data_IF_175457539906
#
_entry.id   IF_175457539906
#
_cell.length_a   1.000
_cell.length_b   1.000
_cell.length_c   1.000
_cell.angle_alpha   90.00
_cell.angle_beta   90.00
_cell.angle_gamma   90.00
#
_symmetry.space_group_name_H-M   'P 1'
#
loop_
_entity.id
_entity.type
_entity.pdbx_description
1 polymer ?
#
# COMPACT_ATOMS: atom_id res chain seq x y z
N UNK A 1 -90.22 27.90 -25.04
CA UNK A 1 -91.57 27.69 -25.89
C UNK A 1 -91.00 26.47 -26.99
N UNK A 2 -91.99 26.00 -27.55
CA UNK A 2 -91.76 25.33 -29.01
C UNK A 2 -90.95 26.03 -30.10
N UNK A 3 -90.99 25.61 -31.52
CA UNK A 3 -90.74 24.26 -31.88
C UNK A 3 -90.23 24.58 -33.56
N UNK A 4 -89.67 23.09 -34.01
CA UNK A 4 -89.22 23.84 -35.65
C UNK A 4 -87.56 23.32 -35.42
N UNK A 5 -87.08 22.51 -36.79
CA UNK A 5 -85.83 22.19 -37.51
C UNK A 5 -84.95 21.21 -36.62
N UNK A 6 -83.75 20.40 -37.94
CA UNK A 6 -83.25 20.04 -38.73
C UNK A 6 -82.11 20.47 -38.51
N UNK A 7 -81.03 19.97 -38.81
CA UNK A 7 -80.27 18.54 -39.58
C UNK A 7 -78.95 18.26 -39.90
N UNK A 8 -78.52 16.85 -40.17
CA UNK A 8 -77.30 16.79 -40.75
C UNK A 8 -76.01 16.67 -40.16
N UNK A 9 -75.33 15.39 -40.49
CA UNK A 9 -73.99 15.27 -40.40
C UNK A 9 -72.95 15.10 -38.65
N UNK A 10 -71.90 13.73 -38.28
CA UNK A 10 -71.24 12.88 -39.48
C UNK A 10 -70.57 12.16 -38.03
N UNK A 11 -70.96 10.32 -38.10
CA UNK A 11 -69.90 9.89 -37.67
C UNK A 11 -68.60 9.99 -37.00
N UNK A 12 -68.03 9.18 -35.75
CA UNK A 12 -66.49 9.63 -35.29
C UNK A 12 -66.78 8.78 -33.92
N UNK A 13 -66.89 7.29 -34.15
CA UNK A 13 -66.73 6.16 -32.79
C UNK A 13 -65.75 6.37 -32.03
N UNK A 14 -65.88 5.81 -30.23
CA UNK A 14 -65.34 5.57 -29.44
C UNK A 14 -64.48 6.49 -28.36
N UNK A 15 -65.51 6.56 -27.14
CA UNK A 15 -65.43 6.48 -25.94
C UNK A 15 -66.19 5.57 -25.01
N UNK A 16 -65.61 4.66 -24.59
CA UNK A 16 -65.14 4.77 -23.34
C UNK A 16 -64.01 3.83 -23.01
N UNK A 17 -63.09 4.08 -22.72
CA UNK A 17 -62.04 3.21 -22.38
C UNK A 17 -61.09 4.40 -21.08
N UNK A 18 -61.54 5.52 -20.86
CA UNK A 18 -60.91 6.74 -20.09
C UNK A 18 -60.87 6.39 -18.80
N UNK A 19 -61.42 5.56 -18.26
CA UNK A 19 -62.18 4.90 -16.63
C UNK A 19 -61.57 3.75 -15.95
N UNK A 20 -61.51 2.73 -16.49
CA UNK A 20 -60.48 1.84 -16.57
C UNK A 20 -59.09 1.96 -16.22
N UNK A 21 -58.12 2.93 -17.10
CA UNK A 21 -56.74 2.87 -17.29
C UNK A 21 -56.40 3.43 -15.33
N UNK A 22 -57.46 4.28 -14.66
CA UNK A 22 -57.03 4.96 -13.30
C UNK A 22 -57.33 4.09 -12.50
N UNK A 23 -58.17 3.17 -12.25
CA UNK A 23 -58.11 2.28 -10.99
C UNK A 23 -57.05 1.07 -11.35
N UNK A 24 -56.64 0.63 -12.84
CA UNK A 24 -55.47 -0.19 -12.58
C UNK A 24 -54.12 0.29 -12.23
N UNK A 25 -53.72 1.59 -12.48
CA UNK A 25 -52.64 1.25 -11.76
C UNK A 25 -52.06 1.85 -10.72
N UNK A 26 -52.94 1.23 -9.74
CA UNK A 26 -52.79 1.94 -7.96
C UNK A 26 -52.51 0.28 -7.40
N UNK A 27 -52.60 -0.17 -7.78
CA UNK A 27 -52.45 -1.77 -7.15
C UNK A 27 -51.41 -2.58 -8.18
N UNK A 28 -50.23 -2.30 -8.65
CA UNK A 28 -48.91 -2.48 -8.95
C UNK A 28 -47.85 -1.74 -8.39
N UNK A 29 -47.74 -1.05 -7.50
CA UNK A 29 -46.73 -0.39 -6.67
C UNK A 29 -46.41 -0.44 -5.18
N UNK A 30 -46.25 -1.87 -5.19
CA UNK A 30 -46.05 -2.25 -3.79
C UNK A 30 -45.41 -3.98 -3.80
N UNK A 31 -44.46 -3.41 -4.65
CA UNK A 31 -43.89 -4.53 -4.16
C UNK A 31 -42.39 -3.55 -3.45
N UNK A 32 -41.82 -3.71 -2.54
CA UNK A 32 -40.72 -3.58 -1.78
C UNK A 32 -39.85 -2.86 -1.98
N UNK A 33 -39.85 -1.24 -1.05
CA UNK A 33 -38.02 -0.98 -1.88
C UNK A 33 -37.05 -1.82 -0.78
N UNK A 34 -36.46 -2.63 -1.31
CA UNK A 34 -35.43 -2.92 -1.12
C UNK A 34 -34.14 -2.64 -2.06
N UNK A 35 -33.34 -1.47 -1.24
CA UNK A 35 -32.18 -1.27 -1.99
C UNK A 35 -31.74 -2.62 -2.59
N UNK A 36 -31.75 -2.76 -3.72
CA UNK A 36 -30.45 -4.09 -4.35
C UNK A 36 -29.22 -3.55 -4.16
N UNK A 37 -28.67 -3.42 -2.83
CA UNK A 37 -27.31 -3.54 -2.15
C UNK A 37 -26.48 -3.78 -2.96
N UNK A 38 -26.15 -2.93 -3.83
CA UNK A 38 -24.97 -3.10 -4.97
C UNK A 38 -23.68 -3.73 -4.13
N UNK A 39 -23.34 -5.12 -4.90
CA UNK A 39 -22.11 -5.63 -4.52
C UNK A 39 -20.78 -4.84 -5.05
N UNK A 40 -20.86 -3.85 -4.36
CA UNK A 40 -19.50 -2.96 -4.79
C UNK A 40 -17.96 -4.06 -4.62
N UNK A 41 -17.92 -4.23 -3.58
CA UNK A 41 -16.87 -5.11 -2.96
C UNK A 41 -16.92 -6.68 -3.82
N UNK A 42 -17.74 -6.95 -4.76
CA UNK A 42 -18.37 -8.59 -4.93
C UNK A 42 -18.04 -9.35 -3.70
N UNK A 43 -18.32 -9.22 -2.52
CA UNK A 43 -17.90 -10.06 -1.01
C UNK A 43 -19.31 -10.35 -0.44
N UNK A 44 -20.78 -9.92 -1.00
CA UNK A 44 -21.96 -10.28 -0.59
C UNK A 44 -22.13 -11.79 -0.28
N UNK A 45 -21.48 -12.45 -1.06
CA UNK A 45 -21.69 -13.95 -0.72
C UNK A 45 -20.42 -14.54 -0.70
N UNK A 46 -19.54 -13.65 -0.39
CA UNK A 46 -18.01 -14.59 -0.21
C UNK A 46 -18.15 -15.64 1.22
N UNK A 47 -17.74 -16.82 1.24
CA UNK A 47 -17.64 -17.48 1.97
C UNK A 47 -16.78 -17.42 3.27
N UNK A 48 -15.71 -16.72 2.89
CA UNK A 48 -14.79 -16.28 3.55
C UNK A 48 -14.80 -15.38 4.52
N UNK A 49 -15.96 -14.66 4.62
CA UNK A 49 -15.95 -14.10 5.51
C UNK A 49 -15.82 -13.94 6.89
N UNK A 50 -15.44 -13.20 7.47
CA UNK A 50 -14.77 -13.46 9.42
C UNK A 50 -15.91 -12.87 10.05
N UNK A 51 -17.46 -12.36 9.62
CA UNK A 51 -18.25 -12.22 10.25
C UNK A 51 -17.90 -10.73 11.01
N UNK A 52 -19.19 -10.13 11.58
CA UNK A 52 -18.52 -8.63 12.24
C UNK A 52 -17.07 -8.41 12.41
N UNK A 53 -16.96 -7.56 12.54
CA UNK A 53 -15.94 -6.97 13.73
C UNK A 53 -16.27 -5.84 14.28
N UNK A 54 -16.06 -5.38 15.15
CA UNK A 54 -16.32 -4.50 16.49
C UNK A 54 -14.80 -4.63 16.78
N UNK A 55 -14.19 -3.66 17.33
CA UNK A 55 -12.62 -2.85 18.07
C UNK A 55 -13.68 -3.07 19.48
N UNK A 56 -14.56 -3.10 19.78
CA UNK A 56 -14.77 -2.82 21.02
C UNK A 56 -15.74 -4.85 21.65
N UNK A 57 -15.72 -5.33 21.19
CA UNK A 57 -15.99 -6.76 20.98
C UNK A 57 -14.83 -7.50 20.60
N UNK A 58 -14.33 -8.03 21.58
CA UNK A 58 -12.88 -8.97 21.57
C UNK A 58 -13.59 -10.51 20.73
N UNK A 59 -14.59 -10.92 21.00
CA UNK A 59 -15.24 -12.56 20.09
C UNK A 59 -15.09 -12.10 18.67
N UNK A 60 -15.09 -10.82 18.18
CA UNK A 60 -15.13 -10.62 16.74
C UNK A 60 -14.04 -10.43 16.35
N UNK A 61 -13.02 -10.82 17.12
CA UNK A 61 -11.96 -10.66 16.26
C UNK A 61 -11.20 -11.72 15.51
N UNK A 62 -10.63 -11.07 14.04
CA UNK A 62 -10.09 -12.46 13.27
C UNK A 62 -8.91 -13.76 14.30
N UNK A 63 -9.01 -14.68 13.72
CA UNK A 63 -7.91 -15.78 14.76
C UNK A 63 -6.11 -15.04 14.60
N UNK A 64 -6.12 -14.65 15.54
CA UNK A 64 -3.98 -14.17 16.01
C UNK A 64 -4.33 -12.63 15.55
N UNK A 65 -5.29 -12.25 16.38
CA UNK A 65 -5.23 -10.48 16.58
C UNK A 65 -4.68 -9.86 17.92
N UNK A 66 -3.81 -9.57 17.96
CA UNK A 66 -3.32 -9.09 19.01
C UNK A 66 -4.02 -7.53 19.53
N UNK A 67 -4.60 -7.61 20.95
CA UNK A 67 -4.25 -6.44 21.26
C UNK A 67 -3.78 -6.15 22.60
N UNK A 68 -2.76 -5.03 22.79
CA UNK A 68 -2.30 -4.12 23.97
C UNK A 68 -2.57 -2.70 24.17
N UNK A 69 -2.65 -2.62 26.14
CA UNK A 69 -2.08 -1.37 25.80
C UNK A 69 -1.55 -1.08 27.02
N UNK A 70 -0.18 -0.15 26.06
CA UNK A 70 0.92 0.49 26.40
C UNK A 70 0.87 1.15 27.77
N UNK A 71 2.08 1.83 28.54
CA UNK A 71 1.90 2.74 29.59
C UNK A 71 1.47 3.90 29.15
N UNK A 72 1.25 4.49 28.19
CA UNK A 72 1.00 5.71 27.63
C UNK A 72 -0.95 5.35 27.51
N UNK A 73 -1.13 4.47 27.84
CA UNK A 73 -3.28 4.23 28.13
C UNK A 73 -3.35 3.99 26.47
N UNK A 74 -2.71 4.07 25.65
CA UNK A 74 -3.18 3.86 23.98
C UNK A 74 -3.75 2.33 24.30
N UNK A 75 -4.56 2.08 22.89
CA UNK A 75 -4.80 1.04 22.31
C UNK A 75 -4.34 0.27 21.32
N UNK A 76 -3.59 -0.70 21.12
CA UNK A 76 -2.73 -1.29 20.02
C UNK A 76 -3.22 -2.54 19.71
N UNK A 77 -4.21 -3.06 18.71
CA UNK A 77 -4.84 -3.38 17.72
C UNK A 77 -4.14 -4.29 16.80
N UNK A 78 -3.14 -5.40 16.01
CA UNK A 78 -2.92 -6.08 15.46
C UNK A 78 -3.04 -6.95 14.74
N UNK A 79 -4.05 -6.66 13.60
CA UNK A 79 -4.73 -8.04 13.07
C UNK A 79 -4.06 -9.18 11.89
N UNK A 80 -3.44 -10.16 11.92
CA UNK A 80 -2.85 -11.05 10.86
C UNK A 80 -3.16 -10.59 9.45
N UNK A 81 -2.50 -9.86 8.29
CA UNK A 81 -2.84 -10.70 7.17
C UNK A 81 -2.23 -11.88 6.80
N UNK A 82 -3.83 -12.40 5.60
CA UNK A 82 -3.94 -13.38 5.72
C UNK A 82 -2.88 -13.60 4.07
N UNK A 83 -2.39 -14.41 3.73
CA UNK A 83 -1.65 -14.88 2.33
C UNK A 83 -2.02 -14.26 1.05
N UNK A 84 -3.59 -14.05 1.02
CA UNK A 84 -4.17 -13.22 -0.12
C UNK A 84 -4.34 -12.27 0.18
N UNK A 85 -3.23 -11.41 1.16
CA UNK A 85 -3.58 -10.13 1.22
C UNK A 85 -5.27 -9.36 1.44
N UNK A 86 -6.28 -10.19 1.49
CA UNK A 86 -7.98 -10.07 1.59
C UNK A 86 -8.55 -10.33 3.11
N UNK A 87 -8.96 -9.59 3.74
CA UNK A 87 -9.72 -9.68 4.85
C UNK A 87 -11.04 -9.35 4.51
N UNK A 88 -12.30 -10.37 4.27
CA UNK A 88 -13.69 -10.11 4.62
C UNK A 88 -14.75 -9.87 5.26
N UNK A 89 -15.57 -8.87 5.52
CA UNK A 89 -16.08 -8.06 6.61
C UNK A 89 -17.96 -8.52 6.76
N UNK A 90 -18.11 -8.75 7.10
CA UNK A 90 -20.11 -8.49 7.39
C UNK A 90 -20.16 -6.71 7.67
N UNK A 91 -19.79 -6.49 8.68
CA UNK A 91 -19.33 -5.01 8.79
C UNK A 91 -18.01 -4.73 9.53
N UNK A 92 -17.75 -3.58 9.43
CA UNK A 92 -16.15 -3.04 10.33
C UNK A 92 -16.39 -1.95 11.16
N UNK A 93 -16.49 -2.02 12.38
CA UNK A 93 -16.75 -0.71 12.99
C UNK A 93 -15.27 -0.77 14.36
N UNK A 94 -14.88 0.24 13.98
CA UNK A 94 -12.99 1.17 15.00
C UNK A 94 -13.74 1.47 16.28
N UNK A 95 -14.91 2.24 15.92
CA UNK A 95 -15.40 2.87 17.10
C UNK A 95 -15.27 2.07 18.80
N UNK A 96 -14.10 2.87 19.68
CA UNK A 96 -14.22 2.12 20.82
C UNK A 96 -14.53 3.10 21.56
N UNK A 97 -15.84 2.53 22.56
CA UNK A 97 -16.14 3.95 23.70
C UNK A 97 -15.90 2.89 24.96
N UNK A 98 -14.96 3.60 26.07
CA UNK A 98 -14.54 2.94 27.32
C UNK A 98 -16.08 2.53 28.16
N UNK A 99 -15.96 1.55 28.84
CA UNK A 99 -17.24 0.92 28.66
C UNK A 99 -17.43 1.24 30.47
N UNK A 100 -16.43 2.48 31.10
CA UNK A 100 -16.71 2.30 32.30
C UNK A 100 -16.86 4.41 32.03
N UNK A 101 -16.59 4.64 31.09
CA UNK A 101 -16.81 6.30 30.88
C UNK A 101 -15.73 7.17 31.52
N UNK A 102 -15.28 6.97 32.54
CA UNK A 102 -14.33 7.67 32.67
C UNK A 102 -12.62 7.82 32.02
N UNK A 103 -12.09 8.44 31.88
CA UNK A 103 -10.78 8.77 31.27
C UNK A 103 -11.30 9.24 29.60
N UNK A 104 -11.17 9.92 28.79
CA UNK A 104 -11.50 10.49 27.59
C UNK A 104 -11.09 9.45 27.08
N UNK A 105 -11.62 9.05 25.49
CA UNK A 105 -11.00 8.17 24.26
C UNK A 105 -9.56 8.55 24.12
N UNK A 106 -9.16 7.20 24.77
CA UNK A 106 -7.56 6.92 24.66
C UNK A 106 -7.66 6.22 22.96
N UNK A 107 -6.38 6.98 22.32
CA UNK A 107 -6.37 6.88 20.75
C UNK A 107 -5.92 5.15 20.58
N UNK A 108 -6.84 4.85 19.88
CA UNK A 108 -6.57 3.13 19.36
C UNK A 108 -6.28 3.19 18.03
N UNK A 109 -5.05 2.18 18.09
CA UNK A 109 -4.57 2.00 16.74
C UNK A 109 -4.17 0.64 16.08
N UNK A 110 -5.41 0.76 15.14
CA UNK A 110 -5.71 -0.48 14.24
C UNK A 110 -4.15 -0.87 13.24
N UNK A 111 -3.42 -2.04 13.57
CA UNK A 111 -2.44 -1.83 12.24
C UNK A 111 -2.45 -3.52 12.10
N UNK A 112 -1.53 -3.58 10.79
CA UNK A 112 -2.01 -5.15 10.65
C UNK A 112 -0.51 -5.77 10.21
N UNK A 113 -0.13 -6.76 10.84
CA UNK A 113 1.09 -7.56 10.65
C UNK A 113 1.12 -8.42 8.96
N UNK A 114 2.57 -7.93 8.80
CA UNK A 114 2.80 -8.24 7.21
C UNK A 114 2.87 -10.12 6.94
N UNK A 115 2.68 -10.32 5.99
CA UNK A 115 2.46 -11.87 5.97
C UNK A 115 3.99 -12.13 5.07
N UNK A 116 4.19 -13.21 4.87
CA UNK A 116 5.36 -13.89 3.89
C UNK A 116 5.93 -13.24 2.62
N UNK A 117 4.65 -12.73 2.14
CA UNK A 117 4.96 -12.15 0.73
C UNK A 117 4.73 -10.72 0.98
N UNK A 118 4.89 -9.86 1.93
CA UNK A 118 4.76 -8.68 2.18
C UNK A 118 3.24 -7.78 1.49
N UNK A 119 1.99 -8.88 0.92
CA UNK A 119 0.91 -8.10 0.44
C UNK A 119 0.51 -6.65 0.46
N UNK A 120 -0.04 -6.01 -0.02
CA UNK A 120 -1.39 -4.63 0.44
C UNK A 120 -2.37 -5.45 1.10
N UNK A 121 -2.93 -4.68 1.64
CA UNK A 121 -4.15 -4.91 3.00
C UNK A 121 -5.91 -4.54 1.78
N UNK A 122 -6.27 -5.49 1.53
CA UNK A 122 -7.66 -4.89 1.17
C UNK A 122 -8.54 -5.92 1.90
N UNK A 123 -9.30 -4.84 2.51
CA UNK A 123 -10.68 -4.75 3.40
C UNK A 123 -11.90 -4.91 2.32
N UNK A 124 -12.59 -6.37 2.58
CA UNK A 124 -14.04 -5.94 1.75
C UNK A 124 -15.41 -6.36 2.77
N UNK A 125 -15.53 -5.22 2.59
CA UNK A 125 -16.85 -5.35 3.59
C UNK A 125 -18.43 -5.56 2.87
N UNK A 126 -19.50 -6.20 3.46
CA UNK A 126 -20.77 -6.47 2.59
C UNK A 126 -21.74 -5.62 3.25
N UNK A 127 -21.60 -4.52 4.15
CA UNK A 127 -22.30 -3.78 5.04
C UNK A 127 -21.19 -2.17 5.18
N UNK A 128 -21.57 -2.10 6.42
CA UNK A 128 -21.10 -0.44 6.52
C UNK A 128 -19.80 -0.63 7.70
N UNK A 129 -18.97 0.69 7.07
CA UNK A 129 -17.71 0.45 7.83
C UNK A 129 -17.17 1.91 8.57
N UNK A 130 -17.28 1.98 9.81
CA UNK A 130 -17.60 3.22 10.74
C UNK A 130 -15.65 2.79 11.31
N UNK A 131 -15.67 4.15 11.03
CA UNK A 131 -13.80 4.29 11.95
C UNK A 131 -13.73 5.06 12.52
N UNK A 132 -13.70 4.93 13.73
CA UNK A 132 -14.19 6.00 15.00
C UNK A 132 -13.27 7.09 15.03
N UNK A 133 -13.72 7.96 15.66
CA UNK A 133 -13.28 9.50 15.76
C UNK A 133 -11.78 9.51 16.46
N UNK A 134 -11.55 8.56 17.74
CA UNK A 134 -10.29 8.15 18.47
C UNK A 134 -9.25 6.80 17.36
N UNK A 135 -9.70 6.58 16.69
CA UNK A 135 -9.01 5.34 15.68
C UNK A 135 -8.27 5.97 14.59
N UNK A 136 -6.92 5.54 14.90
CA UNK A 136 -6.27 5.30 13.77
C UNK A 136 -6.14 3.57 13.36
N UNK A 137 -6.82 3.25 11.96
CA UNK A 137 -6.57 2.43 11.54
C UNK A 137 -5.34 2.35 10.40
N UNK A 138 -3.98 1.79 9.92
CA UNK A 138 -2.90 2.31 8.99
C UNK A 138 -2.17 0.72 9.12
N UNK A 139 -1.22 1.18 7.92
CA UNK A 139 -0.02 0.61 7.80
C UNK A 139 0.77 1.06 7.29
N UNK A 140 1.42 1.91 8.08
CA UNK A 140 2.50 2.59 8.10
C UNK A 140 3.81 1.83 8.12
N UNK A 141 4.91 2.64 7.12
CA UNK A 141 6.45 2.34 7.24
C UNK A 141 6.50 2.15 8.91
N UNK A 142 7.93 1.04 9.15
CA UNK A 142 8.28 1.22 10.05
C UNK A 142 9.54 2.35 10.30
N UNK A 143 9.88 3.17 11.51
CA UNK A 143 10.85 3.73 11.08
C UNK A 143 12.46 3.46 10.95
N UNK A 144 13.42 3.60 10.41
CA UNK A 144 15.05 3.33 10.80
C UNK A 144 15.40 3.43 11.88
N UNK A 145 16.45 2.01 12.21
CA UNK A 145 16.80 2.85 13.81
C UNK A 145 18.22 3.60 12.86
N UNK A 146 18.47 4.59 14.64
CA UNK A 146 19.81 5.08 14.23
C UNK A 146 21.09 4.12 14.49
N UNK A 147 22.39 4.91 14.20
CA UNK A 147 23.60 4.26 14.22
C UNK A 147 23.58 4.33 15.28
N UNK A 148 24.62 3.88 16.21
CA UNK A 148 24.97 3.47 17.54
C UNK A 148 26.81 3.55 17.81
N UNK A 149 27.35 3.27 18.86
CA UNK A 149 28.82 2.74 19.17
C UNK A 149 29.46 1.86 18.50
N UNK A 150 27.78 0.66 18.85
CA UNK A 150 28.44 -0.62 18.54
C UNK A 150 27.59 -1.39 17.28
N UNK A 151 26.53 -0.60 16.96
CA UNK A 151 25.96 -1.10 15.48
C UNK A 151 25.35 -0.06 14.55
N UNK A 152 25.61 -0.33 13.08
CA UNK A 152 25.06 0.32 12.26
C UNK A 152 23.29 0.79 12.53
N UNK A 153 22.86 1.39 11.58
CA UNK A 153 21.58 2.09 11.91
C UNK A 153 20.81 0.66 10.46
N UNK A 154 19.73 0.51 10.73
CA UNK A 154 18.78 -0.82 10.13
C UNK A 154 17.99 0.02 9.96
N UNK A 155 17.69 -0.37 8.08
CA UNK A 155 16.60 0.28 7.36
C UNK A 155 15.38 -0.09 8.06
N UNK A 156 14.32 0.69 8.07
CA UNK A 156 12.84 0.47 8.35
C UNK A 156 12.57 -0.54 7.40
N UNK A 157 11.31 -1.34 8.09
CA UNK A 157 10.76 -2.50 7.02
C UNK A 157 9.33 -1.69 6.84
N UNK A 158 8.92 -1.97 4.91
CA UNK A 158 8.04 -1.23 5.34
C UNK A 158 6.45 -1.93 5.53
N UNK A 159 5.45 -0.92 5.59
CA UNK A 159 4.31 -1.48 5.90
C UNK A 159 3.85 -2.60 5.29
N UNK A 160 2.55 -3.27 5.27
CA UNK A 160 2.01 -4.40 4.24
C UNK A 160 2.13 -3.71 3.09
N UNK A 161 2.54 -4.16 2.00
CA UNK A 161 2.66 -3.60 0.65
C UNK A 161 3.69 -2.88 0.41
N UNK A 162 4.13 -2.03 1.36
CA UNK A 162 5.77 -1.32 1.11
C UNK A 162 6.77 -2.10 1.63
N UNK A 163 7.83 -1.04 1.12
CA UNK A 163 9.17 -1.35 0.61
C UNK A 163 10.14 -1.32 1.91
N UNK A 164 10.93 -2.14 2.39
CA UNK A 164 11.84 -1.54 3.60
C UNK A 164 13.20 -0.54 3.05
N UNK A 165 13.73 -0.01 4.06
CA UNK A 165 14.87 1.21 3.53
C UNK A 165 16.02 0.58 3.94
N UNK A 166 17.33 1.07 3.45
CA UNK A 166 18.24 0.62 3.39
C UNK A 166 19.30 0.85 4.56
N UNK A 167 20.24 -0.31 4.72
CA UNK A 167 20.91 0.28 6.20
C UNK A 167 22.12 1.42 5.96
N UNK A 168 22.80 1.83 7.24
CA UNK A 168 23.21 2.49 7.62
C UNK A 168 24.72 1.78 7.34
N UNK A 169 25.71 2.40 6.57
CA UNK A 169 27.23 2.04 6.70
C UNK A 169 27.75 2.09 8.29
N UNK A 170 28.78 1.44 8.52
CA UNK A 170 29.86 1.19 9.75
C UNK A 170 30.96 0.95 9.41
N UNK A 171 32.07 1.18 8.73
CA UNK A 171 33.40 0.65 8.48
C UNK A 171 33.75 -0.05 9.85
N UNK A 172 33.27 0.15 11.24
CA UNK A 172 33.75 -0.72 12.23
C UNK A 172 33.04 -2.56 12.15
N UNK A 173 32.01 -2.48 11.77
CA UNK A 173 31.07 -3.35 12.24
C UNK A 173 30.61 -4.29 10.74
N UNK A 174 30.24 -3.49 9.46
CA UNK A 174 29.47 -3.97 8.19
C UNK A 174 30.92 -3.73 6.98
N UNK A 175 32.36 -3.05 7.66
CA UNK A 175 33.25 -2.38 6.45
C UNK A 175 33.01 -1.54 5.44
N UNK A 176 31.46 -0.92 5.27
CA UNK A 176 31.53 -0.14 4.31
C UNK A 176 31.25 1.25 5.12
N UNK A 177 31.78 2.13 3.89
CA UNK A 177 31.81 3.50 3.37
C UNK A 177 30.40 4.08 3.17
N UNK A 178 29.93 3.22 2.10
CA UNK A 178 28.28 3.59 1.73
C UNK A 178 27.38 3.11 2.26
N UNK A 179 26.44 3.67 2.52
CA UNK A 179 24.78 2.89 2.80
C UNK A 179 24.50 1.77 2.05
N UNK A 180 23.32 1.22 2.53
CA UNK A 180 22.73 0.41 0.98
C UNK A 180 21.83 1.41 0.54
N UNK A 181 20.64 1.01 -0.45
CA UNK A 181 19.96 1.60 -1.07
C UNK A 181 18.25 0.74 -0.69
N UNK A 182 17.72 2.09 -0.15
CA UNK A 182 15.91 1.73 -0.26
C UNK A 182 15.91 0.39 -1.24
N UNK A 183 14.54 -0.19 -0.83
CA UNK A 183 13.81 -1.07 -1.91
C UNK A 183 12.37 -0.49 -2.39
N UNK A 184 12.10 -0.96 -2.95
CA UNK A 184 11.26 -0.81 -3.89
C UNK A 184 11.42 -0.19 -5.46
N UNK A 185 10.21 0.36 -6.26
CA UNK A 185 10.38 1.22 -7.42
C UNK A 185 11.12 2.97 -7.44
N UNK A 186 10.61 2.86 -6.33
CA UNK A 186 11.50 4.35 -6.02
C UNK A 186 12.23 4.48 -4.99
N UNK A 187 12.86 3.41 -4.77
CA UNK A 187 13.81 3.38 -3.30
C UNK A 187 15.22 4.28 -3.18
N UNK A 188 15.71 4.48 -2.51
CA UNK A 188 16.25 5.98 -2.08
C UNK A 188 17.78 5.40 -2.64
N UNK A 189 18.12 6.48 -3.07
CA UNK A 189 19.82 6.02 -3.35
C UNK A 189 20.84 6.29 -1.94
N UNK A 190 21.86 5.25 -1.82
CA UNK A 190 22.58 4.89 -0.80
C UNK A 190 23.40 6.34 -0.50
N UNK A 191 23.44 6.68 0.09
CA UNK A 191 24.73 7.88 1.15
C UNK A 191 25.87 7.36 0.72
N UNK A 192 26.82 8.22 0.09
CA UNK A 192 28.34 7.98 -0.42
C UNK A 192 29.16 8.29 0.41
N UNK A 193 29.99 7.60 1.07
CA UNK A 193 31.29 7.65 1.95
C UNK A 193 32.23 9.11 1.19
N UNK A 194 32.75 9.78 2.46
CA UNK A 194 33.81 10.89 1.85
C UNK A 194 35.13 10.41 0.74
N UNK A 195 35.28 10.71 -0.31
CA UNK A 195 36.96 10.32 -0.90
C UNK A 195 37.47 12.05 -1.06
N UNK A 196 38.60 11.71 -1.59
CA UNK A 196 39.45 13.17 -1.93
C UNK A 196 38.94 13.86 -2.28
N UNK A 197 37.67 13.44 -3.01
CA UNK A 197 36.94 14.30 -4.57
C UNK A 197 36.02 14.61 -4.42
N UNK A 198 34.99 13.71 -3.35
CA UNK A 198 33.75 13.27 -2.91
C UNK A 198 33.44 13.98 -1.38
N UNK A 199 32.60 14.90 -1.42
CA UNK A 199 32.20 15.10 0.13
C UNK A 199 31.48 14.03 1.18
N UNK A 200 31.19 13.55 2.07
CA UNK A 200 30.16 12.54 2.56
C UNK A 200 28.50 12.91 2.25
N UNK A 201 27.70 11.58 1.67
CA UNK A 201 26.37 12.92 1.31
C UNK A 201 25.52 11.84 2.15
N UNK A 202 23.93 12.19 2.14
CA UNK A 202 23.12 11.17 3.15
C UNK A 202 22.80 10.66 2.39
N UNK A 203 21.79 9.13 3.23
CA UNK A 203 21.05 8.59 2.63
C UNK A 203 19.73 9.31 1.40
N UNK A 204 19.69 9.29 0.29
CA UNK A 204 18.38 9.81 -0.60
C UNK A 204 16.71 9.37 -0.42
N UNK A 205 16.04 10.06 0.40
CA UNK A 205 14.67 9.83 0.59
C UNK A 205 13.98 9.17 -0.72
N UNK A 206 12.99 8.25 -0.17
CA UNK A 206 12.57 7.43 -1.40
C UNK A 206 11.28 8.17 -1.48
N UNK A 207 11.02 7.98 -3.24
CA UNK A 207 9.83 8.27 -4.08
C UNK A 207 8.91 7.15 -4.10
N UNK A 208 7.32 7.55 -4.00
CA UNK A 208 6.26 6.44 -4.61
C UNK A 208 6.20 6.80 -6.38
N UNK A 209 5.98 4.87 -6.16
CA UNK A 209 5.88 4.91 -7.99
C UNK A 209 4.76 4.02 -7.91
N UNK A 210 3.46 4.70 -8.10
CA UNK A 210 1.99 4.51 -8.75
C UNK A 210 1.12 5.55 -9.75
N UNK A 211 0.01 4.62 -10.55
CA UNK A 211 -0.50 5.50 -10.75
C UNK A 211 -2.15 5.68 -10.04
N UNK A 212 -2.65 6.97 -10.59
CA UNK A 212 -4.18 7.83 -9.61
C UNK A 212 -4.90 6.60 -9.52
N UNK A 213 -5.19 5.77 -10.06
CA UNK A 213 -5.79 4.47 -10.07
C UNK A 213 -5.66 3.47 -9.17
N UNK A 214 -4.49 3.31 -8.52
CA UNK A 214 -3.91 2.05 -7.51
C UNK A 214 -4.41 1.03 -7.49
N UNK A 215 -4.10 0.42 -9.32
CA UNK A 215 -4.28 -1.15 -10.14
C UNK A 215 -3.41 -1.38 -10.98
N UNK A 216 -2.42 -1.76 -10.26
CA UNK A 216 -2.16 -2.66 -9.22
C UNK A 216 -1.97 -1.68 -8.06
N UNK A 217 -2.68 -1.98 -6.36
CA UNK A 217 -2.14 -1.35 -5.06
C UNK A 217 -0.48 -2.19 -4.99
N UNK A 218 0.28 -1.11 -5.04
CA UNK A 218 1.61 -0.72 -4.42
C UNK A 218 1.64 0.36 -3.41
N UNK A 219 2.39 -0.02 -2.43
CA UNK A 219 3.05 0.90 -1.11
C UNK A 219 4.29 1.56 -1.86
N UNK A 220 4.71 2.50 -0.74
CA UNK A 220 5.85 3.03 -0.81
C UNK A 220 7.23 2.59 -1.00
N UNK A 221 7.75 3.20 -1.20
CA UNK A 221 9.31 2.85 -1.43
C UNK A 221 10.26 3.23 0.17
N UNK A 222 11.09 2.29 -0.10
CA UNK A 222 12.22 2.70 1.49
C UNK A 222 13.25 3.63 0.59
N UNK A 223 13.93 4.04 1.95
CA UNK A 223 14.68 4.99 2.03
C UNK A 223 15.82 4.77 1.87
N UNK A 224 17.57 5.40 1.39
CA UNK A 224 18.48 5.20 1.38
C UNK A 224 19.17 4.80 2.77
N UNK A 225 20.19 4.39 3.20
CA UNK A 225 21.21 4.52 4.35
C UNK A 225 22.13 5.31 4.10
N UNK A 226 22.41 6.26 5.65
CA UNK A 226 23.19 7.33 5.68
C UNK A 226 25.00 6.41 5.19
N UNK A 227 26.22 7.50 4.98
CA UNK A 227 26.93 6.72 4.68
C UNK A 227 28.44 7.47 5.78
N UNK A 228 29.58 6.58 6.04
CA UNK A 228 30.55 6.77 7.16
C UNK A 228 31.74 7.09 6.75
N UNK A 229 32.39 8.28 6.87
CA UNK A 229 33.89 8.71 6.27
C UNK A 229 34.97 7.35 6.95
N UNK A 230 34.82 6.67 8.00
CA UNK A 230 35.83 6.38 8.96
C UNK A 230 35.33 4.86 9.75
N UNK A 231 36.73 4.45 10.13
CA UNK A 231 36.25 3.13 11.02
C UNK A 231 36.85 3.30 12.33
N UNK A 232 36.25 4.77 12.99
CA UNK A 232 36.52 4.73 14.20
C UNK A 232 34.78 4.77 15.30
N UNK A 233 35.15 4.04 16.29
CA UNK A 233 33.95 4.00 17.03
C UNK A 233 33.14 5.51 16.55
N UNK A 234 31.41 4.80 16.57
CA UNK A 234 30.52 5.82 16.80
C UNK A 234 30.23 6.70 15.48
N UNK A 235 30.96 6.11 14.36
CA UNK A 235 31.21 6.53 13.04
C UNK A 235 29.99 5.38 12.24
N UNK A 236 29.08 5.74 12.93
CA UNK A 236 28.28 4.53 12.42
C UNK A 236 26.68 5.73 11.96
N UNK A 237 26.19 5.13 10.71
CA UNK A 237 25.58 5.86 10.28
C UNK A 237 23.86 5.37 10.33
N UNK A 238 22.50 6.46 10.22
CA UNK A 238 21.32 6.12 10.30
C UNK A 238 21.02 5.39 9.38
N UNK A 239 20.10 4.43 9.59
CA UNK A 239 18.92 3.82 8.36
C UNK A 239 18.27 4.75 7.84
N UNK A 240 17.56 4.32 6.52
CA UNK A 240 16.75 4.88 5.58
C UNK A 240 15.03 3.95 5.91
N UNK A 241 14.48 5.21 6.26
CA UNK A 241 12.93 4.73 6.78
C UNK A 241 12.08 3.60 5.64
N UNK A 242 11.10 2.70 6.30
CA UNK A 242 10.42 2.31 5.35
C UNK A 242 9.29 2.86 4.72
N UNK A 243 8.84 2.60 3.29
CA UNK A 243 7.89 3.04 2.56
C UNK A 243 6.43 2.97 3.37
N UNK A 244 5.42 3.82 3.56
CA UNK A 244 4.31 3.54 3.60
C UNK A 244 3.40 2.25 3.13
N UNK A 245 2.31 1.25 3.29
CA UNK A 245 1.89 0.28 2.92
C UNK A 245 0.84 0.81 2.08
N UNK A 246 0.50 -0.31 1.56
CA UNK A 246 -0.93 -0.49 0.52
C UNK A 246 -2.46 -0.96 1.17
N UNK A 247 -3.57 -0.17 1.10
CA UNK A 247 -4.98 -0.03 1.70
C UNK A 247 -5.86 -0.25 0.59
N UNK A 248 -6.67 -0.63 0.75
CA UNK A 248 -7.63 -1.10 -0.18
C UNK A 248 -9.22 -1.49 1.06
N UNK A 249 -10.01 -0.44 1.32
CA UNK A 249 -11.19 -0.25 2.15
C UNK A 249 -12.23 -0.60 0.88
N UNK A 250 -13.35 -1.66 0.60
CA UNK A 250 -14.00 -1.73 -0.19
C UNK A 250 -15.63 -2.21 0.17
N UNK A 251 -16.35 -1.38 0.69
CA UNK A 251 -18.05 -1.65 1.46
C UNK A 251 -18.73 -1.54 0.44
N UNK A 252 -20.10 -2.40 0.31
CA UNK A 252 -21.36 -1.94 -0.02
C UNK A 252 -22.35 -0.77 0.42
N UNK A 253 -21.79 -0.99 1.75
CA UNK A 253 -22.68 0.27 2.50
C UNK A 253 -22.03 1.59 2.30
N UNK A 254 -22.12 2.55 3.29
CA UNK A 254 -21.55 3.43 3.47
C UNK A 254 -20.45 3.19 4.40
N UNK A 255 -18.91 4.15 3.85
CA UNK A 255 -17.78 4.47 4.74
C UNK A 255 -17.59 5.38 5.36
N UNK A 256 -17.86 5.30 6.80
CA UNK A 256 -17.72 6.87 7.32
C UNK A 256 -16.70 6.71 8.49
N UNK A 257 -15.50 7.49 8.04
CA UNK A 257 -14.21 8.75 8.36
C UNK A 257 -14.21 9.37 9.19
N UNK A 258 -14.47 8.99 10.78
CA UNK A 258 -14.58 10.55 12.07
C UNK A 258 -13.00 10.17 12.15
N UNK A 259 -12.32 8.59 11.83
CA UNK A 259 -10.89 8.52 12.95
C UNK A 259 -9.74 8.99 11.92
N UNK A 260 -9.04 8.58 11.63
CA UNK A 260 -7.42 8.17 10.63
C UNK A 260 -7.84 6.86 9.88
N UNK A 261 -7.12 6.80 8.29
CA UNK A 261 -6.92 6.18 7.91
C UNK A 261 -5.22 6.47 7.45
N UNK A 262 -4.35 5.57 7.47
CA UNK A 262 -2.81 6.11 7.40
C UNK A 262 -1.87 4.73 6.74
N UNK A 263 -1.58 5.20 5.66
CA UNK A 263 -0.01 4.89 4.90
C UNK A 263 1.11 5.47 4.60
N UNK A 264 1.38 5.90 6.08
CA UNK A 264 2.45 7.11 5.77
C UNK A 264 4.33 6.32 5.78
N UNK A 265 5.12 6.92 5.21
CA UNK A 265 6.22 6.75 5.26
C UNK A 265 7.20 6.54 6.83
N UNK A 266 8.12 5.70 6.89
CA UNK A 266 8.69 5.69 8.36
C UNK A 266 9.78 6.24 8.10
N UNK A 267 10.25 6.79 9.26
CA UNK A 267 11.31 8.38 9.72
C UNK A 267 12.89 7.96 9.18
N UNK A 268 13.50 8.87 8.76
CA UNK A 268 15.01 8.15 8.87
C UNK A 268 15.78 8.10 9.98
N UNK A 269 16.82 7.60 10.13
CA UNK A 269 17.69 6.91 11.43
C UNK A 269 18.84 8.30 11.43
N UNK A 270 19.20 8.75 12.73
CA UNK A 270 20.22 9.46 12.87
C UNK A 270 21.82 8.95 13.14
N UNK A 271 22.71 9.45 12.40
CA UNK A 271 24.57 8.85 12.31
C UNK A 271 24.10 9.04 14.17
N UNK A 272 25.12 8.18 14.32
CA UNK A 272 25.71 7.79 16.05
C UNK A 272 26.42 9.09 16.11
N UNK A 273 27.58 9.53 15.13
CA UNK A 273 28.48 11.03 15.15
C UNK A 273 28.54 11.75 14.01
N UNK A 274 27.51 12.51 14.09
CA UNK A 274 27.32 13.90 12.86
C UNK A 274 28.77 13.84 12.04
N UNK A 275 30.03 13.94 12.64
CA UNK A 275 31.22 14.46 11.79
C UNK A 275 31.81 13.38 10.98
N UNK A 276 31.66 12.29 10.93
CA UNK A 276 31.65 11.09 10.03
C UNK A 276 30.78 10.46 10.10
N UNK A 277 29.29 9.79 10.11
CA UNK A 277 28.81 9.74 9.60
C UNK A 277 27.48 10.48 9.15
N UNK A 278 26.35 10.11 8.45
CA UNK A 278 25.18 10.34 8.02
C UNK A 278 24.07 10.12 8.17
N UNK A 279 22.92 10.62 8.34
CA UNK A 279 21.46 10.05 8.63
C UNK A 279 20.96 9.40 7.12
N UNK A 280 20.41 8.40 7.27
CA UNK A 280 19.48 7.41 6.35
C UNK A 280 18.95 8.80 5.24
N UNK A 281 17.92 8.40 4.28
CA UNK A 281 16.60 8.79 3.86
C UNK A 281 15.60 8.44 4.23
N UNK A 282 14.25 9.09 4.33
CA UNK A 282 12.70 8.65 4.90
C UNK A 282 12.53 7.97 3.96
N UNK A 283 11.44 7.32 4.35
CA UNK A 283 10.30 5.84 3.60
C UNK A 283 9.40 7.54 2.69
N UNK A 284 8.84 6.86 1.63
CA UNK A 284 7.67 7.13 1.08
C UNK A 284 6.37 6.96 1.64
N UNK A 285 5.06 7.88 1.16
CA UNK A 285 4.06 7.61 1.24
C UNK A 285 3.83 6.08 1.15
N UNK A 286 2.18 5.57 1.36
CA UNK A 286 1.86 4.29 0.57
C UNK A 286 0.75 4.87 0.00
N UNK A 287 -0.42 3.75 -0.11
CA UNK A 287 -1.63 4.07 -1.17
C UNK A 287 -2.78 3.73 -0.15
N UNK A 288 -3.55 4.44 -0.55
CA UNK A 288 -4.96 4.45 0.05
C UNK A 288 -5.47 4.29 -0.84
N UNK A 289 -6.56 3.66 -1.22
CA UNK A 289 -7.94 3.20 -2.48
C UNK A 289 -9.34 2.96 -1.11
N UNK A 290 -10.16 3.94 -1.62
CA UNK A 290 -11.44 3.64 -0.60
C UNK A 290 -12.46 3.74 -1.67
N UNK A 291 -13.32 2.92 -1.64
CA UNK A 291 -14.46 2.71 -2.25
C UNK A 291 -15.77 2.03 -1.77
N UNK A 292 -16.60 2.73 -2.05
CA UNK A 292 -17.75 2.57 -1.05
C UNK A 292 -19.39 3.02 -2.09
N UNK A 293 -20.45 2.79 -1.93
CA UNK A 293 -21.62 3.15 -2.04
C UNK A 293 -21.73 4.71 -1.76
N UNK A 294 -21.09 4.99 -0.38
CA UNK A 294 -21.26 6.26 0.17
C UNK A 294 -19.95 6.70 1.17
N UNK A 295 -18.99 7.77 0.91
CA UNK A 295 -18.26 8.27 1.79
C UNK A 295 -18.55 9.31 2.32
N UNK A 296 -18.11 9.22 4.13
CA UNK A 296 -18.98 10.39 4.88
C UNK A 296 -17.53 10.49 6.14
N UNK A 297 -17.88 11.26 6.67
CA UNK A 297 -17.13 11.67 7.76
C UNK A 297 -16.28 12.85 7.92
N UNK A 298 -15.59 13.43 8.97
CA UNK A 298 -14.75 14.22 9.31
C UNK A 298 -13.44 14.00 8.96
N UNK A 299 -13.25 12.54 9.43
CA UNK A 299 -11.84 12.33 9.58
C UNK A 299 -10.55 12.33 8.85
N UNK A 300 -9.37 11.70 8.46
CA UNK A 300 -8.57 11.95 7.97
C UNK A 300 -7.93 10.80 7.34
N UNK A 301 -7.83 11.11 6.01
CA UNK A 301 -7.15 9.87 5.28
C UNK A 301 -5.76 10.42 4.40
N UNK A 302 -4.33 9.51 5.07
CA UNK A 302 -3.20 10.20 4.70
C UNK A 302 -2.00 9.17 4.52
N UNK A 303 -1.09 9.77 3.66
CA UNK A 303 -0.49 8.79 2.28
C UNK A 303 1.13 9.97 2.81
N UNK A 304 1.38 9.87 3.59
CA UNK A 304 2.73 11.43 3.78
C UNK A 304 4.07 10.55 3.72
N UNK A 305 5.03 11.20 3.44
CA UNK A 305 6.36 10.44 3.62
C UNK A 305 6.60 10.51 4.78
N UNK A 306 7.49 9.79 5.53
CA UNK A 306 8.46 9.92 6.87
C UNK A 306 9.05 10.86 6.65
N UNK A 307 8.72 11.41 7.96
CA UNK A 307 10.21 12.25 8.30
C UNK A 307 12.02 12.15 8.03
N UNK A 308 12.28 13.39 7.33
CA UNK A 308 13.48 13.00 7.69
C UNK A 308 14.44 13.49 8.86
N UNK A 309 15.38 13.20 8.56
CA UNK A 309 16.57 13.80 9.87
C UNK A 309 15.82 15.10 10.52
N UNK A 310 16.17 15.59 11.96
CA UNK A 310 16.06 16.40 12.47
C UNK A 310 17.18 17.25 12.51
N UNK A 311 17.38 18.32 11.41
CA UNK A 311 18.40 20.00 10.86
C UNK A 311 18.96 19.35 9.77
N UNK A 312 18.50 18.50 9.00
CA UNK A 312 19.02 17.94 8.00
C UNK A 312 18.53 19.12 6.82
N UNK A 313 17.38 20.28 6.94
CA UNK A 313 16.85 20.59 5.93
C UNK A 313 15.57 19.79 5.22
N UNK A 314 14.36 20.25 5.91
CA UNK A 314 13.11 19.35 5.48
C UNK A 314 13.13 18.95 3.72
N UNK A 315 13.21 17.77 3.74
CA UNK A 315 13.07 17.34 2.35
C UNK A 315 12.69 16.25 2.71
N UNK A 316 10.87 15.72 3.07
CA UNK A 316 10.67 14.34 3.13
C UNK A 316 10.11 14.03 1.31
N UNK A 317 10.31 12.58 2.26
CA UNK A 317 10.25 11.53 1.22
C UNK A 317 8.71 11.95 0.07
N UNK A 318 8.68 11.28 -0.87
CA UNK A 318 7.62 11.73 -1.56
C UNK A 318 6.13 11.28 -0.99
N UNK A 319 4.86 12.38 -0.65
CA UNK A 319 3.84 11.42 -1.13
C UNK A 319 3.21 10.34 -1.26
N UNK A 320 2.59 9.85 -1.14
CA UNK A 320 1.85 8.56 -1.96
C UNK A 320 0.18 8.93 -2.38
N UNK A 321 -0.58 8.21 -2.82
CA UNK A 321 -1.70 8.56 -3.62
C UNK A 321 -2.92 8.28 -2.65
N UNK A 322 -3.93 9.12 -2.94
CA UNK A 322 -5.49 8.70 -2.16
C UNK A 322 -5.89 8.63 -3.19
N UNK A 323 -6.62 7.87 -3.26
CA UNK A 323 -8.42 7.19 -4.41
C UNK A 323 -9.40 7.34 -3.62
N UNK A 324 -10.12 8.20 -3.78
CA UNK A 324 -11.66 7.71 -3.30
C UNK A 324 -12.88 7.48 -4.50
N UNK A 325 -13.63 6.60 -4.49
CA UNK A 325 -14.70 6.71 -5.14
C UNK A 325 -15.83 6.05 -4.70
N UNK A 326 -16.63 6.77 -5.40
CA UNK A 326 -18.00 6.54 -4.56
C UNK A 326 -19.15 7.07 -5.23
N UNK A 327 -20.71 6.90 -4.95
CA UNK A 327 -21.51 7.17 -5.71
C UNK A 327 -21.92 8.75 -5.02
N UNK A 328 -21.38 8.88 -4.14
CA UNK A 328 -21.98 10.02 -2.85
C UNK A 328 -20.34 10.19 -2.16
N UNK A 329 -19.83 11.40 -1.84
CA UNK A 329 -18.68 11.51 -1.77
C UNK A 329 -18.74 12.66 -0.94
N UNK A 330 -19.09 13.09 0.13
CA UNK A 330 -19.29 14.11 1.39
C UNK A 330 -17.88 14.21 2.24
N UNK A 331 -16.50 13.39 1.97
CA UNK A 331 -15.68 13.99 3.06
C UNK A 331 -14.55 14.49 2.16
N UNK A 332 -14.42 16.00 3.18
CA UNK A 332 -14.17 17.43 2.70
C UNK A 332 -12.69 17.00 1.72
N UNK A 333 -12.29 17.90 0.96
CA UNK A 333 -11.07 17.53 0.24
C UNK A 333 -9.68 17.67 1.04
N UNK A 334 -10.04 18.77 2.60
CA UNK A 334 -8.85 18.45 2.90
C UNK A 334 -9.05 17.86 4.31
N UNK A 335 -9.60 16.90 3.97
CA UNK A 335 -8.95 15.61 4.77
C UNK A 335 -8.33 14.74 4.36
N UNK A 336 -7.71 14.82 3.31
CA UNK A 336 -7.24 14.06 2.45
C UNK A 336 -5.15 14.89 2.39
N UNK A 337 -4.13 13.94 2.91
CA UNK A 337 -3.40 14.43 2.53
C UNK A 337 -2.00 12.83 1.85
N UNK A 338 -1.86 13.39 0.89
CA UNK A 338 -1.89 14.31 0.08
C UNK A 338 -3.45 14.41 -0.31
N UNK A 339 -3.77 15.24 -1.57
CA UNK A 339 -5.33 15.70 -2.35
C UNK A 339 -5.26 14.39 -3.15
N UNK A 340 -6.86 14.06 -2.62
CA UNK A 340 -7.09 12.97 -3.14
C UNK A 340 -7.88 12.93 -4.02
N UNK A 341 -7.06 11.84 -5.63
CA UNK A 341 -8.10 11.40 -6.59
C UNK A 341 -9.54 11.14 -6.29
N UNK A 342 -10.42 11.55 -7.13
CA UNK A 342 -11.66 11.15 -6.49
C UNK A 342 -12.50 10.75 -8.35
N UNK A 343 -13.70 9.07 -7.81
CA UNK A 343 -14.22 9.12 -8.76
C UNK A 343 -15.89 9.24 -8.49
N UNK A 344 -16.79 9.84 -9.56
CA UNK A 344 -18.50 9.95 -9.51
C UNK A 344 -18.92 8.03 -9.23
N UNK A 345 -18.32 7.11 -9.13
CA UNK A 345 -18.78 5.99 -9.04
C UNK A 345 -17.28 4.63 -8.95
N UNK A 346 -17.79 3.37 -7.80
CA UNK A 346 -16.71 2.48 -8.08
C UNK A 346 -16.53 2.17 -9.31
N UNK A 347 -15.07 1.40 -9.66
CA UNK A 347 -13.90 1.79 -10.25
C UNK A 347 -14.30 -0.37 -9.94
N UNK A 348 -13.44 -1.28 -11.43
CA UNK A 348 -13.04 -2.73 -10.26
C UNK A 348 -11.96 -2.16 -9.66
N UNK A 349 -12.17 -3.11 -8.72
CA UNK A 349 -11.00 -3.32 -7.34
C UNK A 349 -9.69 -4.41 -7.90
N UNK A 350 -9.89 -5.09 -8.71
CA UNK A 350 -8.81 -5.56 -9.56
C UNK A 350 -8.75 -5.09 -11.03
N UNK A 351 -7.22 -5.56 -11.36
CA UNK A 351 -7.13 -5.37 -12.41
C UNK A 351 -7.82 -6.38 -13.39
N UNK A 352 -8.51 -6.24 -14.65
CA UNK A 352 -8.72 -7.41 -15.45
C UNK A 352 -7.75 -8.47 -15.85
N UNK A 353 -6.30 -8.02 -15.77
CA UNK A 353 -5.34 -8.73 -16.28
C UNK A 353 -4.62 -8.94 -15.08
N UNK A 354 -4.51 -9.84 -14.43
CA UNK A 354 -3.28 -10.32 -13.85
C UNK A 354 -2.12 -10.50 -14.23
N UNK A 355 -1.42 -9.65 -13.78
CA UNK A 355 0.40 -8.81 -13.83
C UNK A 355 1.22 -9.63 -12.72
N UNK A 356 1.93 -10.00 -13.59
CA UNK A 356 3.31 -10.09 -12.56
C UNK A 356 4.56 -10.81 -13.48
N UNK A 357 5.89 -9.73 -12.65
CA UNK A 357 6.88 -10.19 -12.82
C UNK A 357 7.95 -11.15 -11.64
N UNK A 358 8.53 -12.51 -11.64
CA UNK A 358 9.09 -12.83 -10.81
C UNK A 358 10.20 -13.53 -11.15
N UNK A 359 11.47 -13.10 -10.41
CA UNK A 359 12.92 -13.64 -10.55
C UNK A 359 12.63 -15.50 -9.97
N UNK A 360 12.97 -16.12 -10.95
CA UNK A 360 12.60 -17.29 -10.93
C UNK A 360 13.80 -18.47 -10.53
N UNK A 361 14.75 -17.66 -11.02
CA UNK A 361 16.51 -18.49 -10.89
C UNK A 361 17.20 -17.67 -10.73
N UNK A 362 18.67 -17.96 -9.97
CA UNK A 362 19.40 -17.42 -9.76
C UNK A 362 20.58 -17.80 -10.13
N UNK A 363 21.36 -17.98 -10.92
CA UNK A 363 22.48 -19.15 -10.93
C UNK A 363 22.56 -20.27 -11.39
N UNK A 364 20.90 -20.92 -11.77
CA UNK A 364 20.49 -21.77 -12.37
C UNK A 364 19.38 -22.19 -10.88
N UNK A 365 19.95 -22.17 -9.44
CA UNK A 365 19.17 -22.59 -8.61
C UNK A 365 17.85 -21.48 -8.43
N UNK A 366 16.66 -22.66 -7.79
CA UNK A 366 15.11 -22.12 -7.72
C UNK A 366 15.42 -20.97 -6.49
N UNK A 367 14.86 -19.83 -6.87
CA UNK A 367 14.09 -18.77 -5.74
C UNK A 367 13.31 -19.32 -5.04
N UNK A 368 13.05 -19.14 -3.33
CA UNK A 368 12.27 -19.81 -3.00
C UNK A 368 10.75 -19.24 -2.96
N UNK A 369 9.53 -19.57 -2.85
CA UNK A 369 8.44 -19.10 -3.09
C UNK A 369 7.46 -18.72 -1.90
N UNK A 370 6.87 -17.47 -1.23
CA UNK A 370 7.83 -16.31 -1.48
C UNK A 370 8.98 -16.33 -1.69
N UNK A 371 9.65 -15.11 -2.06
CA UNK A 371 11.13 -15.08 -1.67
C UNK A 371 10.67 -14.01 -0.22
N UNK A 372 11.55 -13.89 0.34
CA UNK A 372 11.31 -12.85 1.50
C UNK A 372 11.80 -11.34 1.14
N UNK A 373 13.08 -11.58 0.55
CA UNK A 373 13.23 -9.99 -0.09
C UNK A 373 14.10 -8.94 0.83
N UNK A 374 14.35 -9.68 2.10
CA UNK A 374 15.16 -8.78 3.46
C UNK A 374 16.50 -9.30 3.63
N UNK A 375 16.60 -7.77 4.05
CA UNK A 375 18.55 -8.52 4.82
C UNK A 375 18.48 -8.85 5.86
N UNK A 376 19.48 -9.82 6.58
CA UNK A 376 18.86 -10.74 7.75
C UNK A 376 18.47 -12.22 7.72
N UNK A 377 17.73 -12.48 6.18
CA UNK A 377 16.67 -13.65 5.72
C UNK A 377 17.31 -13.76 4.52
N UNK A 378 18.66 -15.36 4.28
CA UNK A 378 19.16 -15.68 3.13
C UNK A 378 17.82 -16.06 2.15
N UNK A 379 17.39 -14.99 1.19
CA UNK A 379 16.68 -16.40 0.09
C UNK A 379 17.38 -17.33 -0.38
N UNK A 380 18.86 -17.24 -0.84
CA UNK A 380 19.87 -18.07 -1.80
C UNK A 380 21.24 -17.79 -1.37
N UNK A 381 21.73 -18.98 -1.32
CA UNK A 381 23.50 -18.71 -1.07
C UNK A 381 24.33 -19.52 -2.55
N UNK A 382 25.07 -18.15 -2.96
CA UNK A 382 25.58 -18.18 -4.38
C UNK A 382 27.33 -19.80 -4.23
N UNK A 383 27.58 -20.29 -4.76
CA UNK A 383 28.95 -20.91 -4.32
C UNK A 383 30.14 -20.13 -4.64
N UNK A 384 30.22 -19.42 -5.32
CA UNK A 384 31.10 -18.21 -5.71
C UNK A 384 31.13 -16.97 -6.53
N UNK A 385 31.61 -15.85 -6.36
CA UNK A 385 31.25 -14.58 -7.30
C UNK A 385 31.88 -14.89 -8.72
N UNK A 386 30.87 -14.18 -9.46
CA UNK A 386 31.52 -13.63 -10.86
C UNK A 386 30.51 -13.61 -11.49
N UNK A 387 30.30 -14.03 -12.49
CA UNK A 387 28.91 -13.60 -13.90
C UNK A 387 27.62 -14.50 -13.28
N UNK A 388 26.54 -13.88 -12.50
CA UNK A 388 25.66 -14.87 -12.46
C UNK A 388 23.92 -14.54 -13.05
N UNK A 389 23.86 -15.23 -13.40
CA UNK A 389 22.97 -15.37 -14.69
C UNK A 389 21.28 -14.56 -13.34
N UNK A 390 20.82 -14.31 -14.06
CA UNK A 390 18.87 -14.16 -13.67
C UNK A 390 18.08 -14.44 -14.11
N UNK A 391 17.02 -15.29 -14.32
CA UNK A 391 16.43 -15.70 -15.08
C UNK A 391 14.63 -15.26 -14.22
N UNK A 392 14.10 -14.60 -15.13
CA UNK A 392 12.82 -13.77 -14.75
C UNK A 392 11.70 -14.62 -16.00
N UNK A 393 10.24 -14.81 -15.30
CA UNK A 393 9.06 -15.11 -15.80
C UNK A 393 8.47 -13.92 -15.51
N UNK A 394 7.25 -13.75 -16.46
CA UNK A 394 5.99 -12.42 -16.45
C UNK A 394 4.71 -13.32 -16.63
N UNK A 395 3.75 -12.32 -16.48
CA UNK A 395 2.36 -13.02 -17.21
C UNK A 395 1.55 -12.04 -17.28
N UNK A 396 1.00 -11.52 -17.98
CA UNK A 396 -0.10 -10.62 -18.14
C UNK A 396 1.02 -9.38 -18.68
N UNK A 397 1.95 -9.72 -18.43
CA UNK A 397 2.73 -8.38 -19.39
C UNK A 397 3.22 -8.20 -20.79
N UNK A 398 2.83 -7.24 -21.56
CA UNK A 398 3.28 -7.45 -23.35
C UNK A 398 4.45 -7.76 -23.78
N UNK A 399 4.54 -9.01 -24.56
CA UNK A 399 5.76 -8.77 -25.36
C UNK A 399 6.51 -7.67 -26.16
N UNK A 400 7.69 -7.70 -25.63
CA UNK A 400 8.34 -6.35 -26.12
C UNK A 400 8.61 -5.40 -24.83
N UNK A 401 7.55 -5.51 -24.08
CA UNK A 401 8.27 -5.01 -22.80
C UNK A 401 9.27 -5.10 -22.32
N UNK A 402 10.21 -4.32 -21.73
CA UNK A 402 11.77 -4.31 -21.23
C UNK A 402 11.43 -4.73 -19.71
N UNK A 403 12.17 -5.71 -19.10
CA UNK A 403 12.01 -5.71 -17.29
C UNK A 403 13.04 -5.26 -16.97
N UNK A 404 13.13 -4.63 -16.29
CA UNK A 404 14.48 -4.04 -15.73
C UNK A 404 14.84 -4.62 -14.53
N UNK A 405 15.94 -5.12 -14.34
CA UNK A 405 16.58 -6.10 -13.07
C UNK A 405 17.60 -4.89 -11.87
N UNK A 406 17.09 -4.93 -10.75
CA UNK A 406 18.27 -4.31 -9.83
C UNK A 406 18.89 -4.85 -9.17
N UNK A 407 20.07 -5.19 -9.11
CA UNK A 407 20.62 -5.67 -8.12
C UNK A 407 21.52 -4.08 -6.94
N UNK A 408 20.91 -4.70 -5.82
CA UNK A 408 21.28 -3.72 -4.61
C UNK A 408 22.17 -4.52 -3.72
N UNK A 409 23.65 -3.94 -3.55
CA UNK A 409 24.51 -4.61 -2.45
C UNK A 409 23.61 -3.95 -0.77
N UNK A 410 23.58 -5.10 -0.05
CA UNK A 410 23.56 -4.28 1.72
C UNK A 410 24.06 -3.10 1.96
N UNK A 411 25.41 -2.90 1.72
CA UNK A 411 25.90 -1.77 2.02
C UNK A 411 27.04 -2.06 1.61
N UNK A 412 27.80 -0.68 0.86
CA UNK A 412 29.17 -0.33 0.33
C UNK A 412 29.60 -0.77 -0.93
N UNK A 413 28.15 -0.22 -1.92
CA UNK A 413 28.35 0.18 -3.37
C UNK A 413 26.92 0.43 -3.82
N UNK A 414 26.56 0.97 -5.67
CA UNK A 414 25.89 1.44 -5.83
C UNK A 414 24.96 0.40 -6.22
N UNK A 415 23.41 0.29 -6.59
CA UNK A 415 22.80 -0.50 -7.43
C UNK A 415 23.08 -0.42 -8.76
N UNK A 416 22.75 -1.39 -9.01
CA UNK A 416 23.30 -1.94 -10.72
C UNK A 416 21.94 -2.32 -11.46
N UNK A 417 21.25 -1.57 -12.58
CA UNK A 417 20.34 -1.90 -13.02
C UNK A 417 20.83 -2.80 -14.64
N UNK A 418 20.49 -4.00 -15.12
CA UNK A 418 19.99 -3.90 -16.10
C UNK A 418 18.93 -4.49 -16.73
N UNK A 419 18.94 -4.15 -18.22
CA UNK A 419 17.48 -3.99 -19.52
C UNK A 419 17.30 -5.31 -19.55
N UNK A 420 16.09 -6.20 -19.60
CA UNK A 420 16.21 -7.43 -20.12
C UNK A 420 14.57 -7.80 -20.87
N UNK A 421 14.67 -7.48 -21.89
CA UNK A 421 13.68 -7.44 -22.99
C UNK A 421 13.33 -8.79 -23.12
N UNK A 422 11.44 -8.57 -22.69
CA UNK A 422 10.63 -9.51 -22.79
C UNK A 422 11.01 -10.28 -24.20
N UNK A 423 11.11 -11.55 -24.92
CA UNK A 423 10.91 -12.21 -25.74
C UNK A 423 9.79 -12.46 -26.52
N UNK A 424 8.93 -13.58 -27.22
CA UNK A 424 8.30 -13.97 -27.53
C UNK A 424 7.29 -14.72 -26.35
N UNK A 425 6.07 -14.27 -26.04
CA UNK A 425 5.51 -14.96 -24.98
C UNK A 425 4.52 -16.01 -25.81
N UNK A 426 4.55 -16.91 -24.71
CA UNK A 426 3.69 -18.40 -24.72
C UNK A 426 2.55 -17.81 -25.28
N UNK A 427 1.31 -18.86 -25.46
CA UNK A 427 -0.37 -18.46 -26.09
C UNK A 427 -1.00 -18.40 -24.74
N UNK A 428 -0.41 -18.24 -23.45
CA UNK A 428 -1.04 -18.47 -22.09
C UNK A 428 -0.60 -16.61 -21.58
N UNK A 429 -0.05 -16.35 -22.65
CA UNK A 429 0.72 -14.83 -22.19
C UNK A 429 2.27 -14.82 -20.75
N UNK A 430 2.54 -15.89 -20.81
CA UNK A 430 3.58 -16.33 -20.17
C UNK A 430 4.68 -15.39 -21.02
N UNK A 431 6.03 -14.83 -20.21
CA UNK A 431 7.12 -14.85 -20.87
C UNK A 431 8.19 -14.84 -20.10
N UNK A 432 9.36 -14.85 -21.20
CA UNK A 432 10.59 -15.45 -19.93
C UNK A 432 11.86 -14.56 -20.76
N UNK A 433 12.62 -14.39 -19.88
CA UNK A 433 13.91 -13.67 -19.98
C UNK A 433 14.82 -13.49 -18.86
N UNK A 434 16.22 -13.25 -19.57
CA UNK A 434 17.21 -13.35 -18.48
C UNK A 434 18.22 -12.15 -18.74
N UNK A 435 19.18 -12.02 -17.91
CA UNK A 435 20.09 -10.89 -17.54
C UNK A 435 21.35 -11.39 -16.75
N UNK A 436 22.37 -11.42 -16.65
CA UNK A 436 23.89 -11.57 -16.03
C UNK A 436 24.43 -10.56 -15.27
N UNK A 437 24.68 -10.82 -13.72
CA UNK A 437 25.03 -9.22 -13.09
C UNK A 437 26.23 -9.96 -12.75
N UNK A 438 27.90 -9.30 -12.70
CA UNK A 438 29.02 -9.54 -11.74
C UNK A 438 29.23 -9.30 -10.51
N UNK A 439 28.85 -10.38 -10.24
CA UNK A 439 28.47 -10.52 -8.57
C UNK A 439 29.84 -10.54 -7.69
N UNK A 440 30.53 -9.60 -6.79
CA UNK A 440 31.61 -9.80 -5.69
C UNK A 440 30.91 -10.54 -4.83
N UNK A 441 31.84 -11.14 -3.98
CA UNK A 441 31.53 -11.53 -2.38
C UNK A 441 30.61 -10.53 -1.70
N UNK A 442 29.15 -10.76 -0.91
CA UNK A 442 28.61 -9.96 -0.77
C UNK A 442 26.98 -10.99 -0.59
N UNK A 443 26.39 -9.58 0.75
CA UNK A 443 24.93 -9.84 0.54
C UNK A 443 24.12 -8.87 -0.59
N UNK A 444 22.80 -9.55 -1.32
CA UNK A 444 22.23 -8.93 -2.58
C UNK A 444 20.61 -8.44 -2.26
N UNK A 445 19.82 -7.35 -2.53
CA UNK A 445 18.72 -7.93 -2.87
C UNK A 445 18.63 -7.86 -4.39
N UNK A 446 17.74 -8.03 -5.36
CA UNK A 446 17.35 -8.11 -6.41
C UNK A 446 16.26 -7.82 -6.92
N UNK A 447 15.78 -7.08 -7.06
CA UNK A 447 14.41 -6.77 -7.72
C UNK A 447 14.17 -6.66 -9.06
N UNK A 448 13.13 -6.69 -9.63
CA UNK A 448 12.78 -6.76 -10.89
C UNK A 448 11.49 -6.11 -11.32
N UNK A 449 10.98 -5.18 -12.08
CA UNK A 449 10.32 -4.85 -12.42
C UNK A 449 10.14 -4.27 -14.03
N UNK A 450 8.83 -4.27 -14.28
CA UNK A 450 8.48 -3.65 -15.78
C UNK A 450 7.01 -2.77 -15.78
N UNK A 451 7.49 -1.77 -16.37
CA UNK A 451 6.48 -1.00 -17.17
C UNK A 451 5.88 -0.87 -18.22
N UNK A 452 4.65 -0.97 -18.36
CA UNK A 452 3.87 -1.21 -19.50
C UNK A 452 2.33 -0.58 -19.57
N UNK A 453 1.82 -0.09 -20.59
CA UNK A 453 0.30 0.92 -20.70
C UNK A 453 -0.61 -0.78 -21.57
N UNK A 454 -1.15 -0.74 -20.68
CA UNK A 454 -2.18 -1.65 -20.98
C UNK A 454 -3.13 -1.11 -22.14
N UNK A 455 -3.54 -1.47 -23.00
CA UNK A 455 -4.37 -1.29 -24.21
C UNK A 455 -5.96 -1.53 -24.34
#
# INVERSE_FOLDING_TARGET
MPYVLRIIHALGRGWPFAVLLIAGCLLIGADVGESQQRDICGCANDPNSLGDFNLADPATYPPGTTATIPGDGSRRFTIPVPPSGVLVFNSFTTQYVNPGGCCGPFASFVRFTRNAANTPVTILIKGDVLIGGSTDIGVPGDGATSGSNGINGLGGLGGPGGFRGGDGAYQFINLAADGGGGFGPGGGTPGTGSTPTVPQTRGQNATFVGIPELLPLVGGSGGGGGSSSGNAVGCSAGGGGGGGGGLLIAANGTLTVNGTISADGGFAGNPANGNCSTSGGSGSGGAIRLVANEIAGAGLVVARPGDSCPGCGDHPGSRGLIRLEAFTNMLPGDRTDPPASRALAPGPLTSPITTAVAITRINGQTVPTPPQGVFGVTDLVLPAPGTVPIDIRTTGVPGGTTVEVTVKPRVGGAAVSQNAPLGACDSTGVCTTSTAFDLPPGEFLVEARATFQTQ
#
